data_IF_177807815002
#
_entry.id   IF_177807815002
#
_cell.length_a   1.000
_cell.length_b   1.000
_cell.length_c   1.000
_cell.angle_alpha   90.00
_cell.angle_beta   90.00
_cell.angle_gamma   90.00
#
_symmetry.space_group_name_H-M   'P 1'
#
loop_
_entity.id
_entity.type
_entity.pdbx_description
1 polymer ?
#
# COMPACT_ATOMS: atom_id res chain seq x y z
N UNK A 1 -18.37 3.80 1.74
CA UNK A 1 -17.72 3.38 3.02
C UNK A 1 -19.02 3.24 4.76
N UNK A 2 -19.48 4.31 4.62
CA UNK A 2 -20.54 4.63 5.71
C UNK A 2 -21.91 3.33 5.44
N UNK A 3 -22.18 3.10 4.44
CA UNK A 3 -23.06 1.97 4.43
C UNK A 3 -22.81 0.63 5.00
N UNK A 4 -21.91 -0.02 4.82
CA UNK A 4 -20.51 -1.03 4.92
C UNK A 4 -20.31 -0.90 6.67
N UNK A 5 -20.22 0.41 7.25
CA UNK A 5 -19.93 0.53 8.72
C UNK A 5 -21.39 0.19 9.69
N UNK A 6 -22.66 0.81 9.22
CA UNK A 6 -23.51 0.23 9.78
C UNK A 6 -23.87 -0.62 9.93
N UNK A 7 -23.58 -2.19 8.61
CA UNK A 7 -23.99 -3.35 8.92
C UNK A 7 -23.31 -4.38 9.62
N UNK A 8 -21.85 -3.83 9.46
CA UNK A 8 -20.54 -4.83 9.90
C UNK A 8 -19.80 -3.64 11.01
N UNK A 9 -20.31 -3.16 11.76
CA UNK A 9 -19.63 -2.09 13.61
C UNK A 9 -18.33 -2.69 14.12
N UNK A 10 -18.44 -4.15 13.98
CA UNK A 10 -17.31 -4.66 14.29
C UNK A 10 -15.87 -5.02 13.49
N UNK A 11 -16.57 -4.46 12.11
CA UNK A 11 -15.38 -5.25 11.04
C UNK A 11 -14.48 -3.94 11.21
N UNK A 12 -13.16 -3.99 10.99
CA UNK A 12 -11.96 -3.14 10.82
C UNK A 12 -12.14 -2.88 8.93
N UNK A 13 -12.52 -1.99 8.70
CA UNK A 13 -11.99 -1.36 7.33
C UNK A 13 -10.85 -1.06 7.11
N UNK A 14 -9.68 -1.58 6.23
CA UNK A 14 -8.83 -0.88 5.73
C UNK A 14 -8.95 -0.71 3.82
N UNK A 15 -7.79 -0.02 3.59
CA UNK A 15 -7.68 0.07 2.53
C UNK A 15 -6.55 -0.96 1.89
N UNK A 16 -6.74 -1.31 0.47
CA UNK A 16 -5.11 -2.20 -0.30
C UNK A 16 -3.90 -1.14 -0.44
N UNK A 17 -2.92 -1.70 -0.14
CA UNK A 17 -1.28 -1.27 -0.13
C UNK A 17 -1.01 -0.62 -1.57
N UNK A 18 -1.67 -1.82 -2.17
CA UNK A 18 -0.88 -1.64 -3.93
C UNK A 18 -2.18 0.00 -4.60
N UNK A 19 -3.13 -0.24 -4.12
CA UNK A 19 -4.39 0.79 -4.62
C UNK A 19 -3.56 2.10 -3.85
N UNK A 20 -3.01 2.36 -2.97
CA UNK A 20 -2.54 3.48 -1.75
C UNK A 20 -1.10 4.04 -2.59
N UNK A 21 -0.41 2.67 -3.13
CA UNK A 21 1.42 3.25 -3.50
C UNK A 21 1.01 3.23 -5.44
N UNK A 22 -0.35 3.50 -5.94
CA UNK A 22 -0.32 3.64 -7.31
C UNK A 22 -1.28 4.80 -7.25
N UNK A 23 -2.14 5.69 -6.19
CA UNK A 23 -2.33 6.84 -6.24
C UNK A 23 -0.66 7.94 -6.15
N UNK A 24 0.15 7.44 -5.63
CA UNK A 24 1.51 8.12 -5.52
C UNK A 24 2.24 8.21 -6.97
N UNK A 25 2.80 6.96 -7.72
CA UNK A 25 2.71 6.98 -8.67
C UNK A 25 2.26 7.58 -9.93
N UNK A 26 0.64 7.34 -9.74
CA UNK A 26 0.14 8.27 -10.78
C UNK A 26 0.33 9.62 -10.71
N UNK A 27 0.38 10.24 -9.58
CA UNK A 27 1.16 11.71 -9.29
C UNK A 27 2.35 12.10 -10.06
N UNK A 28 3.70 10.63 -10.09
CA UNK A 28 4.70 11.09 -10.99
C UNK A 28 4.32 10.81 -12.53
N UNK A 29 3.39 10.38 -12.96
CA UNK A 29 2.70 10.21 -14.15
C UNK A 29 1.97 11.69 -14.88
N UNK A 30 1.09 12.20 -13.79
CA UNK A 30 0.30 13.67 -13.95
C UNK A 30 0.90 14.30 -14.31
N UNK A 31 2.52 14.46 -13.22
CA UNK A 31 3.29 15.92 -13.50
C UNK A 31 4.47 15.34 -14.29
N UNK A 32 4.43 14.47 -14.94
CA UNK A 32 5.37 13.89 -16.73
C UNK A 32 6.96 13.57 -15.87
N UNK A 33 7.07 13.26 -14.74
CA UNK A 33 8.28 12.76 -13.84
C UNK A 33 8.78 11.20 -14.19
N UNK A 34 8.18 10.51 -15.04
CA UNK A 34 8.82 9.43 -15.69
C UNK A 34 9.56 9.24 -15.87
N UNK A 35 10.12 10.27 -16.51
CA UNK A 35 11.79 9.98 -16.99
C UNK A 35 12.95 10.33 -16.30
N UNK A 36 12.35 10.77 -14.69
CA UNK A 36 13.35 11.55 -13.50
C UNK A 36 12.78 10.09 -12.45
N UNK A 37 11.58 9.64 -12.49
CA UNK A 37 11.75 8.07 -11.74
C UNK A 37 12.50 6.80 -12.32
N UNK A 38 13.58 6.96 -13.49
CA UNK A 38 15.16 6.22 -14.24
C UNK A 38 15.87 6.63 -13.16
N UNK A 39 15.76 7.82 -12.15
CA UNK A 39 16.79 7.97 -11.56
C UNK A 39 16.41 7.21 -10.30
N UNK A 40 18.17 6.75 -9.80
CA UNK A 40 17.82 5.56 -8.37
C UNK A 40 17.50 6.68 -7.30
N UNK A 41 17.64 7.88 -7.02
CA UNK A 41 17.41 8.92 -6.18
C UNK A 41 15.81 9.04 -6.02
N UNK A 42 15.39 9.71 -6.99
CA UNK A 42 14.53 9.90 -7.31
C UNK A 42 13.46 8.58 -7.02
N UNK A 43 13.46 7.07 -7.91
CA UNK A 43 12.30 6.19 -7.76
C UNK A 43 12.74 5.79 -6.01
N UNK A 44 13.66 6.00 -5.45
CA UNK A 44 14.13 5.33 -4.15
C UNK A 44 13.08 6.46 -3.10
N UNK A 45 12.90 8.04 -3.34
CA UNK A 45 12.56 8.77 -2.43
C UNK A 45 10.96 8.51 -2.78
N UNK A 46 10.07 8.16 -3.84
CA UNK A 46 9.04 8.06 -4.10
C UNK A 46 8.36 6.97 -3.19
N UNK A 47 9.20 5.52 -3.90
CA UNK A 47 9.06 4.60 -2.51
C UNK A 47 9.38 5.00 -1.25
N UNK A 48 9.88 5.46 -0.65
CA UNK A 48 9.92 6.09 0.94
C UNK A 48 8.97 6.65 1.09
N UNK A 49 7.89 7.95 -0.04
CA UNK A 49 6.37 7.79 0.45
C UNK A 49 5.60 6.88 1.25
N UNK A 50 5.49 5.82 -0.25
CA UNK A 50 4.70 4.46 0.06
C UNK A 50 5.43 3.98 1.71
N UNK A 51 6.77 3.89 2.13
CA UNK A 51 6.44 3.06 3.08
C UNK A 51 6.42 3.42 4.29
N UNK A 52 6.32 5.11 4.35
CA UNK A 52 5.18 5.36 5.22
C UNK A 52 4.09 4.96 5.98
N UNK A 53 3.22 3.82 4.82
CA UNK A 53 2.47 2.94 5.51
C UNK A 53 2.69 1.83 6.11
N UNK A 54 4.31 1.55 6.55
CA UNK A 54 4.83 0.39 7.30
C UNK A 54 4.96 1.02 8.47
N UNK A 55 5.22 2.55 9.27
CA UNK A 55 5.99 3.25 9.86
C UNK A 55 4.20 3.06 10.99
N UNK A 56 4.35 2.78 12.26
CA UNK A 56 3.11 3.04 13.44
C UNK A 56 2.56 4.17 13.23
N UNK A 57 1.14 4.20 13.07
CA UNK A 57 0.70 5.10 13.02
C UNK A 57 0.88 6.26 13.38
N UNK A 58 1.51 6.25 14.87
CA UNK A 58 1.42 7.40 16.02
C UNK A 58 2.87 8.46 15.24
N UNK A 59 3.48 7.40 14.40
CA UNK A 59 5.22 8.23 14.04
C UNK A 59 4.74 8.74 12.67
N UNK A 60 3.78 8.12 11.79
CA UNK A 60 3.56 8.59 10.72
C UNK A 60 3.75 10.22 10.15
N UNK A 61 3.22 11.12 10.59
CA UNK A 61 3.29 12.19 10.89
C UNK A 61 4.45 12.56 11.09
N UNK A 62 5.26 12.41 11.97
CA UNK A 62 6.53 13.04 12.54
C UNK A 62 8.03 12.49 11.40
N UNK A 63 7.84 11.32 10.94
CA UNK A 63 8.70 10.94 10.34
C UNK A 63 8.06 11.69 8.49
N UNK A 64 7.21 11.88 8.21
CA UNK A 64 6.98 12.72 6.97
C UNK A 64 7.72 14.28 7.24
N UNK A 65 7.07 14.81 8.44
CA UNK A 65 8.05 15.79 8.33
C UNK A 65 9.72 16.32 8.83
N UNK A 66 10.00 15.06 9.42
CA UNK A 66 11.50 15.38 10.06
C UNK A 66 12.09 14.08 8.76
N UNK A 67 11.83 13.43 8.19
CA UNK A 67 12.45 12.84 7.27
C UNK A 67 12.23 13.34 5.74
N UNK A 68 11.08 12.82 5.33
CA UNK A 68 10.84 12.87 3.62
C UNK A 68 10.58 14.42 3.22
N UNK A 69 10.23 15.14 4.13
CA UNK A 69 10.25 16.82 3.21
C UNK A 69 11.56 17.21 3.57
N UNK A 70 12.75 16.50 4.04
CA UNK A 70 14.05 17.50 4.58
C UNK A 70 14.77 16.56 3.21
N UNK A 71 14.09 15.37 2.65
CA UNK A 71 15.14 14.89 1.35
C UNK A 71 14.47 15.36 0.27
N UNK A 72 13.06 15.74 0.17
CA UNK A 72 12.64 16.57 -0.83
C UNK A 72 13.58 17.47 -1.20
N UNK A 73 13.65 18.73 0.14
CA UNK A 73 14.51 19.80 -0.40
C UNK A 73 16.09 19.48 -0.61
N UNK A 74 16.46 18.20 0.09
CA UNK A 74 18.00 17.68 -0.51
C UNK A 74 18.26 17.50 -2.13
N UNK A 75 16.87 16.10 -2.45
CA UNK A 75 17.14 16.63 -3.95
C UNK A 75 16.64 17.27 -5.00
N UNK A 76 15.55 18.49 -4.40
CA UNK A 76 15.29 19.59 -5.15
C UNK A 76 16.77 19.95 -5.51
N UNK A 77 17.72 20.56 -4.33
CA UNK A 77 19.16 21.55 -4.25
C UNK A 77 20.17 20.82 -5.07
N UNK A 78 19.49 19.04 -4.97
CA UNK A 78 20.76 18.41 -5.94
C UNK A 78 20.79 18.04 -7.14
N UNK A 79 19.65 18.48 -7.77
CA UNK A 79 19.01 18.58 -9.52
C UNK A 79 18.52 19.96 -9.77
N UNK A 80 18.57 20.77 -8.89
CA UNK A 80 17.85 22.21 -9.10
C UNK A 80 18.67 22.61 -10.85
N UNK A 81 19.87 22.00 -10.70
CA UNK A 81 20.88 22.63 -11.98
C UNK A 81 20.16 22.19 -13.55
N UNK A 82 19.65 20.79 -13.26
CA UNK A 82 18.72 20.13 -14.56
C UNK A 82 17.10 20.77 -14.35
N UNK A 83 16.62 21.01 -15.71
CA UNK A 83 15.63 21.29 -16.11
C UNK A 83 14.39 20.94 -15.58
N UNK A 84 13.24 21.61 -14.13
CA UNK A 84 12.51 21.23 -14.05
C UNK A 84 12.50 19.40 -13.00
N UNK A 85 13.61 19.43 -12.46
CA UNK A 85 13.29 18.41 -11.38
C UNK A 85 12.81 18.93 -10.41
N UNK A 86 11.57 18.31 -9.83
CA UNK A 86 10.56 18.91 -8.13
C UNK A 86 10.20 17.67 -8.14
N UNK A 87 10.03 17.01 -6.87
CA UNK A 87 9.22 16.06 -6.55
C UNK A 87 8.06 16.40 -5.85
N UNK A 88 8.08 18.32 -5.41
CA UNK A 88 7.01 18.91 -4.68
C UNK A 88 6.07 18.53 -4.65
N UNK A 89 5.31 18.59 -5.98
CA UNK A 89 4.15 18.35 -6.41
C UNK A 89 3.71 17.13 -5.91
N UNK A 90 4.56 15.80 -5.93
CA UNK A 90 3.54 14.67 -5.56
C UNK A 90 3.86 14.54 -4.07
N UNK A 91 5.30 15.32 -3.33
CA UNK A 91 5.03 15.71 -1.92
C UNK A 91 3.49 16.23 -0.90
N UNK A 92 3.25 17.53 -2.05
CA UNK A 92 2.28 18.26 -1.65
C UNK A 92 0.99 17.36 -1.98
N UNK A 93 0.63 16.86 -2.97
CA UNK A 93 -0.48 15.45 -3.26
C UNK A 93 -0.64 14.56 -2.35
N UNK A 94 0.39 13.96 -1.88
CA UNK A 94 0.75 13.13 -0.24
C UNK A 94 -0.23 14.28 0.78
N UNK A 95 0.95 14.74 1.19
CA UNK A 95 0.69 15.81 2.40
C UNK A 95 -1.01 16.09 2.52
N UNK A 96 -1.44 15.89 1.22
CA UNK A 96 -3.28 17.05 1.25
C UNK A 96 -4.20 15.69 0.86
N UNK A 97 -3.86 14.44 0.85
CA UNK A 97 -4.47 13.90 0.67
C UNK A 97 -4.31 12.97 1.82
N UNK A 98 -2.82 12.56 2.42
CA UNK A 98 -2.72 10.94 3.53
C UNK A 98 -2.15 11.68 4.41
N UNK A 99 -1.49 13.17 5.10
CA UNK A 99 -0.93 13.50 6.03
C UNK A 99 -2.16 14.85 6.79
N UNK A 100 -2.34 15.15 5.79
CA UNK A 100 -3.02 16.44 6.17
C UNK A 100 -2.26 18.01 6.03
N UNK A 101 -2.88 19.00 5.68
CA UNK A 101 -2.13 20.07 5.78
C UNK A 101 -1.63 20.88 7.56
N UNK A 102 -0.90 21.57 7.90
CA UNK A 102 -0.66 22.37 9.00
C UNK A 102 -1.17 23.39 8.82
N UNK A 103 -2.21 24.27 9.30
CA UNK A 103 -2.30 25.41 9.84
C UNK A 103 -1.98 26.51 9.97
N UNK A 104 -2.13 28.03 10.19
CA UNK A 104 -1.52 28.76 10.68
C UNK A 104 -0.92 28.25 12.35
N UNK A 105 -1.63 27.51 12.91
CA UNK A 105 -1.14 27.61 14.15
C UNK A 105 -0.60 26.23 14.53
N UNK A 106 -0.17 25.16 13.03
CA UNK A 106 0.97 23.96 13.45
C UNK A 106 -0.02 22.95 13.37
N UNK A 107 -1.31 22.80 13.60
CA UNK A 107 -2.46 21.87 13.83
C UNK A 107 -2.38 20.92 12.71
N UNK A 108 -2.70 20.13 12.31
CA UNK A 108 -3.06 19.24 10.61
C UNK A 108 -4.25 19.26 10.73
N UNK A 109 -4.84 19.67 9.51
CA UNK A 109 -5.91 19.24 8.98
C UNK A 109 -5.78 18.01 9.35
N UNK A 110 -7.53 17.60 9.01
CA UNK A 110 -7.57 16.15 8.65
C UNK A 110 -7.67 15.68 7.37
N UNK A 111 -6.81 14.85 6.80
CA UNK A 111 -6.58 14.39 5.34
C UNK A 111 -7.77 13.49 4.66
N UNK A 112 -7.56 13.81 3.18
CA UNK A 112 -8.87 12.97 3.21
C UNK A 112 -9.08 11.89 2.99
N UNK A 113 -7.77 10.89 3.45
CA UNK A 113 -8.02 9.72 3.43
C UNK A 113 -7.75 9.44 5.24
N UNK A 114 -7.60 9.14 5.70
CA UNK A 114 -7.11 8.79 7.24
C UNK A 114 -6.41 7.93 7.25
N UNK A 115 -5.02 8.07 8.22
CA UNK A 115 -4.04 7.33 8.16
C UNK A 115 -4.35 6.00 8.63
N UNK A 116 -5.70 5.88 9.21
CA UNK A 116 -6.25 4.71 9.97
C UNK A 116 -6.53 3.19 8.84
N UNK A 117 -7.19 3.86 7.51
CA UNK A 117 -7.31 4.03 6.71
C UNK A 117 -6.07 2.57 5.31
N UNK A 118 -5.05 3.79 5.21
CA UNK A 118 -4.13 3.49 4.45
C UNK A 118 -2.64 2.81 5.11
N UNK A 119 -2.37 3.04 6.70
CA UNK A 119 -1.55 2.63 7.41
C UNK A 119 -1.63 1.00 7.28
N UNK A 120 -0.71 0.00 7.09
CA UNK A 120 -0.34 -1.34 7.23
C UNK A 120 1.04 -2.09 8.20
N UNK A 121 1.15 -1.16 8.59
CA UNK A 121 2.45 -1.32 9.82
C UNK A 121 1.35 -2.77 11.14
N UNK A 122 0.24 -2.14 11.70
CA UNK A 122 -0.36 -3.54 12.29
C UNK A 122 -0.55 -4.56 11.72
N UNK A 123 -0.60 -4.76 10.03
CA UNK A 123 -1.32 -5.74 8.97
C UNK A 123 0.20 -6.60 9.10
N UNK A 124 1.49 -6.37 9.06
CA UNK A 124 2.42 -6.99 8.95
C UNK A 124 2.78 -7.51 10.24
N UNK A 125 2.90 -6.49 11.57
CA UNK A 125 3.04 -7.08 12.90
C UNK A 125 2.19 -8.33 12.87
N UNK A 126 0.76 -8.19 12.61
CA UNK A 126 -0.29 -9.86 12.53
C UNK A 126 -0.19 -10.70 11.48
N UNK A 127 0.67 -10.21 10.58
CA UNK A 127 1.33 -11.06 9.10
C UNK A 127 -0.96 -11.31 8.73
N UNK A 128 -0.92 -10.32 8.92
CA UNK A 128 -2.33 -10.06 7.81
C UNK A 128 -1.73 -9.57 6.03
N UNK A 129 -2.61 -9.97 5.18
CA UNK A 129 -2.38 -9.07 3.95
C UNK A 129 -2.75 -8.22 3.63
N UNK A 130 -1.76 -7.42 3.28
CA UNK A 130 -1.44 -5.70 3.13
C UNK A 130 -2.07 -5.29 2.00
N UNK A 131 -2.25 -6.61 0.88
CA UNK A 131 -3.13 -5.87 -0.94
C UNK A 131 -4.51 -6.91 -0.71
N UNK A 132 -5.57 -6.52 -1.70
CA UNK A 132 -6.44 -7.27 -1.62
C UNK A 132 -6.53 -8.29 -3.39
N UNK A 133 -4.98 -8.48 -3.77
CA UNK A 133 -4.07 -9.14 -4.25
C UNK A 133 -5.62 -10.71 -4.41
N UNK A 134 -5.37 -11.73 -3.43
CA UNK A 134 -6.66 -13.31 -3.32
C UNK A 134 -7.63 -12.67 -3.92
N UNK A 135 -8.26 -11.89 -3.46
CA UNK A 135 -9.47 -11.03 -4.26
C UNK A 135 -9.91 -10.59 -5.59
N UNK A 136 -9.01 -10.34 -6.02
CA UNK A 136 -8.78 -9.67 -7.54
C UNK A 136 -7.76 -10.84 -8.14
N UNK A 137 -7.51 -11.89 -7.74
CA UNK A 137 -6.92 -13.37 -7.73
C UNK A 137 -8.43 -14.27 -7.91
N UNK A 138 -9.39 -14.61 -7.40
CA UNK A 138 -10.46 -14.96 -6.75
C UNK A 138 -11.68 -14.53 -7.87
N UNK A 139 -11.89 -13.41 -8.15
CA UNK A 139 -12.30 -12.78 -9.14
C UNK A 139 -12.00 -13.02 -10.71
N UNK A 140 -10.98 -13.00 -11.04
CA UNK A 140 -10.28 -13.30 -12.69
C UNK A 140 -10.33 -15.01 -12.79
N UNK A 141 -10.49 -15.48 -11.32
CA UNK A 141 -10.95 -17.02 -11.97
C UNK A 141 -12.05 -17.55 -11.25
N UNK A 142 -12.92 -16.90 -11.27
CA UNK A 142 -14.50 -16.48 -11.14
C UNK A 142 -15.35 -16.25 -12.35
N UNK A 143 -14.69 -15.52 -12.90
CA UNK A 143 -14.80 -14.67 -14.12
C UNK A 143 -14.45 -15.60 -15.12
N UNK A 144 -13.66 -16.07 -14.89
CA UNK A 144 -13.11 -17.23 -16.66
C UNK A 144 -13.79 -18.47 -16.02
N UNK A 145 -14.31 -19.06 -15.17
CA UNK A 145 -15.19 -20.03 -14.81
C UNK A 145 -16.02 -20.14 -15.11
N UNK A 146 -16.82 -18.69 -15.30
CA UNK A 146 -18.32 -18.62 -16.30
C UNK A 146 -18.47 -18.45 -17.69
N UNK A 147 -17.17 -18.49 -18.27
CA UNK A 147 -16.75 -18.26 -19.70
C UNK A 147 -17.88 -17.25 -20.45
N UNK A 148 -18.57 -16.43 -19.98
CA UNK A 148 -19.05 -15.86 -20.69
C UNK A 148 -19.32 -14.28 -19.37
N UNK A 149 -19.57 -13.00 -20.13
CA UNK A 149 -19.76 -11.79 -19.79
C UNK A 149 -21.08 -11.36 -18.71
N UNK A 150 -22.04 -11.81 -19.06
CA UNK A 150 -23.53 -11.95 -19.03
C UNK A 150 -24.50 -13.53 -18.26
N UNK A 151 -23.88 -13.81 -17.39
CA UNK A 151 -24.13 -15.09 -16.99
C UNK A 151 -26.05 -15.01 -16.96
N UNK A 152 -26.25 -16.04 -17.31
CA UNK A 152 -27.95 -16.45 -16.56
C UNK A 152 -27.67 -16.81 -15.49
N UNK A 153 -29.14 -16.16 -14.80
CA UNK A 153 -29.17 -16.49 -12.84
C UNK A 153 -28.82 -17.87 -12.11
N UNK A 154 -29.11 -19.15 -13.07
CA UNK A 154 -28.97 -20.11 -12.88
C UNK A 154 -27.76 -20.26 -13.34
N UNK A 155 -26.64 -19.90 -14.12
CA UNK A 155 -25.44 -20.15 -14.49
C UNK A 155 -24.13 -19.63 -13.17
N UNK A 156 -25.40 -18.63 -12.87
CA UNK A 156 -24.40 -17.65 -11.69
C UNK A 156 -24.16 -18.69 -10.68
N UNK A 157 -25.47 -19.26 -10.35
CA UNK A 157 -26.12 -19.69 -9.03
C UNK A 157 -25.39 -21.04 -9.09
N UNK A 158 -25.19 -21.65 -9.98
CA UNK A 158 -24.38 -23.14 -10.12
C UNK A 158 -23.01 -22.66 -9.83
N UNK A 159 -22.17 -21.86 -11.06
CA UNK A 159 -21.04 -21.77 -10.38
C UNK A 159 -20.97 -21.22 -9.07
N UNK A 160 -21.34 -20.33 -8.36
CA UNK A 160 -21.48 -19.96 -6.55
C UNK A 160 -21.49 -21.04 -5.71
N UNK A 161 -22.08 -22.00 -6.35
CA UNK A 161 -22.58 -23.43 -5.36
C UNK A 161 -20.95 -24.14 -5.53
N UNK A 162 -20.45 -24.61 -7.03
CA UNK A 162 -19.75 -25.10 -6.85
C UNK A 162 -17.80 -24.11 -7.18
N UNK A 163 -17.76 -22.51 -6.73
CA UNK A 163 -16.83 -22.38 -5.88
C UNK A 163 -17.01 -22.32 -4.16
N UNK A 164 -17.95 -22.54 -3.73
CA UNK A 164 -18.66 -22.59 -2.25
C UNK A 164 -17.47 -24.08 -1.80
N UNK A 165 -18.12 -24.82 -2.58
CA UNK A 165 -17.37 -26.51 -2.44
C UNK A 165 -15.97 -26.78 -2.63
N UNK A 166 -15.50 -26.09 -3.51
CA UNK A 166 -13.83 -25.71 -3.49
C UNK A 166 -13.13 -25.63 -2.68
N UNK A 167 -14.10 -24.02 -2.07
CA UNK A 167 -13.36 -23.67 -0.67
C UNK A 167 -13.67 -24.49 0.17
N UNK A 168 -14.59 -24.96 0.68
CA UNK A 168 -14.83 -26.15 1.72
C UNK A 168 -13.76 -27.20 1.77
N UNK A 169 -13.62 -27.75 0.52
CA UNK A 169 -12.56 -29.02 0.00
C UNK A 169 -10.75 -27.85 0.38
N UNK A 170 -10.66 -26.53 0.08
CA UNK A 170 -9.49 -25.92 0.61
C UNK A 170 -9.34 -25.35 2.02
N UNK A 171 -10.16 -25.37 2.36
CA UNK A 171 -10.48 -25.59 4.24
C UNK A 171 -9.99 -26.68 4.69
N UNK A 172 -10.76 -27.84 4.47
CA UNK A 172 -10.29 -29.26 4.75
C UNK A 172 -9.13 -29.63 4.78
N UNK A 173 -8.18 -29.19 3.29
CA UNK A 173 -7.29 -29.53 3.30
C UNK A 173 -5.94 -28.73 3.96
N UNK A 174 -6.53 -27.41 4.01
CA UNK A 174 -5.73 -26.56 5.14
C UNK A 174 -5.86 -27.22 6.91
N UNK A 175 -6.64 -27.54 7.49
CA UNK A 175 -7.05 -28.08 8.23
C UNK A 175 -6.57 -29.39 8.35
N UNK A 176 -6.11 -30.48 7.60
CA UNK A 176 -5.36 -31.24 7.65
C UNK A 176 -4.13 -30.91 7.05
N UNK A 177 -3.32 -30.14 7.21
CA UNK A 177 -1.89 -29.93 7.39
C UNK A 177 -1.27 -29.64 6.02
N UNK A 178 -2.29 -29.49 5.18
CA UNK A 178 -1.52 -28.71 3.63
C UNK A 178 -1.00 -27.27 3.82
N UNK A 179 -0.15 -27.03 3.37
CA UNK A 179 0.26 -25.42 3.14
C UNK A 179 -0.07 -24.79 1.77
N UNK A 180 -0.22 -23.42 1.53
CA UNK A 180 -0.19 -23.12 0.24
C UNK A 180 1.04 -22.62 -0.13
N UNK A 181 1.50 -23.08 -1.53
CA UNK A 181 2.34 -22.50 -1.56
C UNK A 181 2.60 -21.08 -2.36
N UNK A 182 3.21 -20.43 -1.83
CA UNK A 182 3.40 -18.67 -2.14
C UNK A 182 4.69 -18.90 -3.21
N UNK A 183 4.92 -18.48 -4.05
CA UNK A 183 6.03 -17.65 -4.69
C UNK A 183 6.70 -17.16 -4.37
N UNK A 184 8.16 -17.65 -4.47
CA UNK A 184 9.52 -17.67 -4.14
C UNK A 184 10.16 -16.26 -3.21
N UNK A 185 9.35 -15.45 -4.54
CA UNK A 185 10.33 -14.40 -4.71
C UNK A 185 9.23 -13.20 -3.60
N UNK A 186 7.92 -13.39 -3.48
CA UNK A 186 6.80 -12.81 -2.54
C UNK A 186 6.95 -13.85 -1.12
N UNK A 187 7.75 -15.04 -1.33
CA UNK A 187 8.00 -14.94 0.58
C UNK A 187 8.85 -14.14 1.35
N UNK A 188 10.32 -14.47 0.26
CA UNK A 188 11.63 -13.62 0.40
C UNK A 188 11.50 -12.43 0.49
N UNK A 189 10.73 -11.68 -0.03
CA UNK A 189 10.44 -9.80 0.02
C UNK A 189 9.64 -10.10 1.04
N UNK A 190 8.26 -10.98 1.69
CA UNK A 190 7.69 -10.70 2.65
C UNK A 190 8.30 -10.36 3.77
N UNK A 191 9.30 -11.46 4.04
CA UNK A 191 10.04 -11.73 5.18
C UNK A 191 11.34 -10.76 5.46
N UNK A 192 11.80 -10.01 4.24
CA UNK A 192 12.50 -8.33 4.43
C UNK A 192 11.85 -7.76 4.98
N UNK A 193 10.56 -7.49 4.86
CA UNK A 193 9.53 -6.15 4.87
C UNK A 193 9.39 -6.62 6.65
N UNK A 194 8.94 -7.98 6.85
CA UNK A 194 8.87 -8.30 8.45
C UNK A 194 9.74 -8.17 8.99
N UNK A 195 10.95 -8.38 8.68
CA UNK A 195 12.05 -8.64 9.33
C UNK A 195 12.66 -6.18 9.82
N UNK A 196 12.26 -6.22 8.77
CA UNK A 196 12.76 -4.21 8.88
C UNK A 196 11.39 -3.98 9.71
N UNK A 197 9.97 -3.86 9.94
CA UNK A 197 9.33 -3.49 10.83
C UNK A 197 9.47 -4.18 11.91
N UNK A 198 9.87 -5.29 12.42
CA UNK A 198 10.87 -5.97 13.92
C UNK A 198 11.61 -5.39 14.12
N UNK A 199 12.57 -4.27 13.21
CA UNK A 199 13.45 -3.90 13.91
C UNK A 199 14.01 -2.50 13.41
N UNK A 200 12.05 -1.42 14.11
CA UNK A 200 11.78 -0.17 13.80
C UNK A 200 12.70 0.41 14.51
N UNK A 201 12.41 -0.07 15.82
CA UNK A 201 12.98 0.94 17.35
C UNK A 201 14.42 1.29 17.01
N UNK A 202 15.50 0.58 16.33
CA UNK A 202 16.65 0.41 15.95
C UNK A 202 16.93 1.27 15.41
N UNK A 203 15.97 1.74 14.35
CA UNK A 203 16.70 2.49 12.87
C UNK A 203 15.91 4.13 13.19
N UNK A 204 16.75 5.45 12.40
CA UNK A 204 15.90 6.29 12.04
C UNK A 204 14.80 6.17 11.66
N UNK A 205 14.11 7.13 11.43
CA UNK A 205 13.32 7.05 9.80
C UNK A 205 13.38 6.54 8.87
N UNK A 206 14.58 7.45 8.63
CA UNK A 206 15.12 7.38 7.22
C UNK A 206 16.10 6.38 6.36
N UNK A 207 16.47 5.57 7.54
CA UNK A 207 16.54 4.24 7.44
C UNK A 207 15.93 3.41 7.22
N UNK A 208 14.91 3.07 8.16
CA UNK A 208 13.63 2.71 7.93
C UNK A 208 13.21 2.22 6.59
N UNK A 209 12.60 3.86 6.30
CA UNK A 209 12.08 4.22 5.24
C UNK A 209 12.47 3.76 3.95
N UNK A 210 13.95 3.46 3.73
CA UNK A 210 15.25 3.34 2.77
C UNK A 210 14.87 1.18 3.31
N UNK A 211 15.23 1.35 4.34
CA UNK A 211 14.96 0.00 4.10
C UNK A 211 13.54 -0.99 3.87
N UNK A 212 12.68 -0.20 3.81
CA UNK A 212 11.09 -0.68 3.33
C UNK A 212 11.03 -0.27 1.85
N UNK A 213 11.75 0.72 1.23
CA UNK A 213 11.55 1.63 -0.03
C UNK A 213 12.35 0.57 -0.91
N UNK A 214 13.29 0.03 -0.58
CA UNK A 214 14.05 -0.96 -1.15
C UNK A 214 13.57 -2.10 -1.87
N UNK A 215 12.52 -2.95 -0.93
CA UNK A 215 11.74 -4.16 -1.14
C UNK A 215 10.21 -3.62 -1.49
N UNK A 216 9.98 -2.35 -2.39
CA UNK A 216 8.69 -1.92 -2.56
C UNK A 216 9.33 -1.93 -4.49
N UNK A 217 8.05 -2.06 -5.13
CA UNK A 217 7.88 -1.81 -6.39
C UNK A 217 6.61 -0.59 -6.92
N UNK A 218 6.94 -0.24 -8.04
CA UNK A 218 5.28 0.89 -7.63
C UNK A 218 5.43 0.93 -9.25
#
# INVERSE_FOLDING_TARGET
MNAFRSLFPSVTQSGCFYHFSQCIYRQVQQHGLQNDYVSEDFSLFIRMLAAIAFIPITDAVDAFDTSLIKICFILHYKYSKHKNYSAEPVVNYFEDNFIGRPDKRGNRRNPVFPLTLWNVNQRVVESLPRTNNSVEGWHCGFQSSLQCSHPTLWKLLDQLIWENELHRLTVAQLLAGQTHTVKRVYRITNERIVNVVADYNNHTFAEFLKGIAHNLQL
#
